data_IF_772343952481
#
_entry.id   IF_772343952481
#
_cell.length_a   1.000
_cell.length_b   1.000
_cell.length_c   1.000
_cell.angle_alpha   90.00
_cell.angle_beta   90.00
_cell.angle_gamma   90.00
#
_symmetry.space_group_name_H-M   'P 1'
#
loop_
_entity.id
_entity.type
_entity.pdbx_description
1 polymer ?
#
# COMPACT_ATOMS: atom_id res chain seq x y z
N UNK A 1 -18.92 50.24 17.00
CA UNK A 1 -19.59 48.95 15.46
C UNK A 1 -18.44 49.02 14.69
N UNK A 2 -17.84 47.81 15.08
CA UNK A 2 -17.28 47.06 16.01
C UNK A 2 -15.95 46.61 15.46
N UNK A 3 -15.21 46.23 15.96
CA UNK A 3 -13.68 45.78 15.70
C UNK A 3 -14.48 44.18 15.93
N UNK A 4 -14.06 43.18 14.46
CA UNK A 4 -13.60 42.12 14.84
C UNK A 4 -12.33 41.56 15.08
N UNK A 5 -12.17 41.78 16.23
CA UNK A 5 -10.68 41.28 16.72
C UNK A 5 -10.96 39.43 16.35
N UNK A 6 -10.36 38.98 15.67
CA UNK A 6 -10.64 37.33 15.30
C UNK A 6 -9.94 37.05 16.76
N UNK A 7 -10.73 35.94 17.34
CA UNK A 7 -10.28 35.06 18.65
C UNK A 7 -9.09 34.48 18.18
N UNK A 8 -8.08 34.11 19.36
CA UNK A 8 -7.13 33.43 18.97
C UNK A 8 -7.41 31.89 19.56
N UNK A 9 -8.65 31.63 19.03
CA UNK A 9 -9.28 30.26 19.65
C UNK A 9 -9.65 29.43 18.51
N UNK A 10 -9.30 30.55 17.25
CA UNK A 10 -10.13 29.53 16.19
C UNK A 10 -8.52 29.20 15.34
N UNK A 11 -7.87 29.42 15.71
CA UNK A 11 -6.00 28.70 14.77
C UNK A 11 -5.66 27.55 15.41
N UNK A 12 -6.45 27.11 16.50
CA UNK A 12 -6.14 25.45 17.23
C UNK A 12 -6.55 24.65 16.48
N UNK A 13 -7.86 25.25 15.68
CA UNK A 13 -9.05 24.18 14.89
C UNK A 13 -8.16 23.10 13.56
N UNK A 14 -7.52 24.18 12.71
CA UNK A 14 -6.95 23.99 11.71
C UNK A 14 -5.36 23.21 11.77
N UNK A 15 -4.82 23.43 12.82
CA UNK A 15 -3.42 22.79 13.02
C UNK A 15 -3.54 21.03 13.93
N UNK A 16 -4.74 21.27 14.04
CA UNK A 16 -4.93 19.99 15.25
C UNK A 16 -5.20 18.34 14.72
N UNK A 17 -5.60 18.48 12.90
CA UNK A 17 -6.45 17.38 12.30
C UNK A 17 -5.99 16.95 10.92
N UNK A 18 -4.73 17.19 10.67
CA UNK A 18 -3.87 16.51 9.92
C UNK A 18 -3.20 15.31 10.41
N UNK A 19 -3.72 14.32 10.45
CA UNK A 19 -4.16 12.65 10.50
C UNK A 19 -3.18 12.69 9.02
N UNK A 20 -1.55 12.38 9.21
CA UNK A 20 -1.01 12.02 8.14
C UNK A 20 -1.30 10.69 7.82
N UNK A 21 -1.36 10.29 6.65
CA UNK A 21 -1.43 8.99 6.34
C UNK A 21 -0.20 8.44 5.69
N UNK A 22 0.38 7.02 5.82
CA UNK A 22 1.10 6.46 5.39
C UNK A 22 0.51 5.16 5.16
N UNK A 23 0.99 4.95 3.56
CA UNK A 23 0.92 3.96 2.65
C UNK A 23 1.88 2.84 3.45
N UNK A 24 1.45 1.42 3.71
CA UNK A 24 2.72 0.66 3.41
C UNK A 24 3.25 -0.12 2.75
N UNK A 25 4.24 -0.80 2.30
CA UNK A 25 4.78 -1.31 1.52
C UNK A 25 4.13 -2.17 0.76
N UNK A 26 4.24 -1.86 -0.80
CA UNK A 26 3.58 -2.77 -2.27
C UNK A 26 4.70 -3.77 -2.65
N UNK A 27 3.79 -4.90 -2.59
CA UNK A 27 4.72 -5.90 -2.86
C UNK A 27 5.01 -6.18 -4.70
N UNK A 28 6.84 -6.41 -5.02
CA UNK A 28 7.46 -6.60 -6.16
C UNK A 28 7.46 -7.85 -6.13
N UNK A 29 6.91 -8.57 -7.10
CA UNK A 29 6.70 -10.10 -7.05
C UNK A 29 8.24 -10.55 -7.92
N UNK A 30 9.48 -10.04 -7.93
CA UNK A 30 10.28 -10.57 -8.53
C UNK A 30 11.01 -11.46 -8.55
N UNK A 31 11.01 -12.53 -7.01
CA UNK A 31 11.19 -13.85 -6.91
C UNK A 31 9.83 -14.75 -6.43
N UNK A 32 9.76 -15.38 -7.59
CA UNK A 32 8.62 -16.56 -7.71
C UNK A 32 8.76 -17.93 -6.63
N UNK A 33 9.92 -17.61 -6.18
CA UNK A 33 10.31 -19.05 -5.23
C UNK A 33 9.42 -18.71 -4.02
N UNK A 34 9.00 -17.45 -3.49
CA UNK A 34 8.72 -17.14 -2.27
C UNK A 34 7.17 -17.56 -2.23
N UNK A 35 6.14 -17.97 -3.21
CA UNK A 35 5.25 -18.42 -3.27
C UNK A 35 4.91 -19.85 -3.58
N UNK A 36 5.67 -20.54 -4.94
CA UNK A 36 6.46 -21.90 -5.18
C UNK A 36 7.28 -21.86 -5.90
N UNK A 37 8.23 -22.89 -5.38
CA UNK A 37 9.47 -23.12 -5.17
C UNK A 37 10.23 -23.35 -7.01
N UNK A 38 8.85 -23.60 -8.14
CA UNK A 38 9.09 -23.63 -9.56
C UNK A 38 8.86 -22.24 -10.07
N UNK A 39 8.19 -21.56 -9.42
CA UNK A 39 7.84 -20.37 -10.35
C UNK A 39 9.48 -19.51 -9.94
N UNK A 40 9.73 -18.28 -11.15
CA UNK A 40 10.71 -17.69 -11.33
C UNK A 40 9.99 -16.47 -10.99
N UNK A 41 9.17 -15.88 -11.51
CA UNK A 41 8.68 -14.34 -11.04
C UNK A 41 7.16 -14.52 -11.70
N UNK A 42 6.59 -13.25 -11.77
CA UNK A 42 5.06 -13.43 -11.62
C UNK A 42 4.41 -13.23 -13.11
N UNK A 43 5.49 -14.30 -13.96
CA UNK A 43 5.34 -14.57 -15.24
C UNK A 43 3.97 -15.52 -14.94
N UNK A 44 2.93 -15.53 -15.95
CA UNK A 44 1.73 -16.78 -15.85
C UNK A 44 1.27 -17.21 -14.87
N UNK A 45 1.58 -15.89 -14.13
CA UNK A 45 0.39 -15.88 -12.60
C UNK A 45 -1.17 -15.38 -12.56
N UNK A 46 -1.56 -16.51 -13.31
CA UNK A 46 -3.21 -15.96 -13.28
C UNK A 46 -4.33 -16.27 -12.26
N UNK A 47 -3.70 -16.13 -10.56
CA UNK A 47 -4.72 -16.46 -9.74
C UNK A 47 -3.89 -15.99 -8.55
N UNK A 48 -4.40 -15.31 -7.66
CA UNK A 48 -3.63 -14.76 -6.31
C UNK A 48 -3.22 -16.06 -5.82
N UNK A 49 -2.04 -15.91 -4.80
CA UNK A 49 -1.30 -16.84 -3.50
C UNK A 49 -2.95 -17.30 -2.60
N UNK A 50 -2.83 -18.44 -2.51
CA UNK A 50 -4.35 -19.27 -2.08
C UNK A 50 -4.17 -19.13 -0.33
N UNK A 51 -5.20 -18.67 0.23
CA UNK A 51 -5.23 -18.68 1.55
C UNK A 51 -5.43 -16.67 1.52
N UNK A 52 -5.17 -16.65 3.04
CA UNK A 52 -4.98 -16.05 3.91
C UNK A 52 -3.61 -15.13 4.55
N UNK A 53 -2.37 -15.83 4.56
CA UNK A 53 -1.28 -15.56 4.65
C UNK A 53 -0.23 -15.38 2.91
N UNK A 54 0.76 -14.94 3.57
CA UNK A 54 1.90 -14.61 2.54
C UNK A 54 2.98 -16.38 3.06
N UNK A 55 3.59 -17.24 2.13
CA UNK A 55 4.52 -18.23 2.42
C UNK A 55 5.93 -17.70 2.24
N UNK A 56 6.11 -16.59 1.59
CA UNK A 56 7.47 -15.86 2.17
C UNK A 56 8.14 -15.28 3.19
N UNK A 57 8.98 -14.14 2.93
CA UNK A 57 9.30 -13.52 4.29
C UNK A 57 8.59 -11.91 4.35
N UNK A 58 8.45 -11.89 5.59
CA UNK A 58 8.05 -10.50 5.93
C UNK A 58 9.15 -9.18 5.35
N UNK A 59 8.22 -8.35 5.04
CA UNK A 59 9.26 -7.30 4.76
C UNK A 59 9.92 -6.20 5.56
N UNK A 60 11.27 -6.59 5.86
CA UNK A 60 12.31 -5.91 6.66
C UNK A 60 11.87 -4.31 7.00
N UNK A 61 11.13 -3.98 6.00
CA UNK A 61 11.10 -2.58 5.54
C UNK A 61 9.97 -2.14 6.47
N UNK A 62 8.54 -3.03 6.76
CA UNK A 62 7.33 -2.89 7.40
C UNK A 62 7.15 -2.15 8.85
N UNK A 63 8.39 -3.33 9.34
CA UNK A 63 8.89 -3.67 10.58
C UNK A 63 9.19 -2.48 11.21
N UNK A 64 10.31 -1.91 10.56
CA UNK A 64 11.05 -0.43 10.84
C UNK A 64 10.17 0.55 10.47
N UNK A 65 9.07 0.84 9.41
CA UNK A 65 7.79 1.68 9.15
C UNK A 65 6.66 1.74 10.74
N UNK A 66 6.54 0.32 11.04
CA UNK A 66 5.93 0.16 11.96
C UNK A 66 6.76 0.70 13.46
N UNK A 67 7.69 0.54 13.81
CA UNK A 67 8.16 0.88 14.99
C UNK A 67 8.81 2.18 14.68
N UNK A 68 9.23 3.21 13.80
CA UNK A 68 8.54 4.64 13.55
C UNK A 68 7.60 5.33 13.65
N UNK A 69 6.45 4.80 13.27
CA UNK A 69 5.59 5.35 13.49
C UNK A 69 4.70 5.18 15.09
N UNK A 70 5.08 4.09 15.63
CA UNK A 70 4.51 3.92 17.22
C UNK A 70 6.34 4.67 18.03
N UNK A 71 6.43 5.66 17.58
CA UNK A 71 7.34 6.69 18.26
C UNK A 71 7.24 7.86 18.05
N UNK A 72 6.35 8.62 17.05
CA UNK A 72 6.39 9.98 16.49
C UNK A 72 4.78 10.23 17.09
N UNK A 73 5.52 11.40 17.90
CA UNK A 73 4.65 12.43 18.62
C UNK A 73 3.21 12.77 17.99
N UNK A 74 3.44 13.23 16.89
CA UNK A 74 2.33 13.14 16.27
C UNK A 74 1.79 11.49 15.59
N UNK A 75 0.35 11.56 15.82
CA UNK A 75 -0.50 10.03 15.23
C UNK A 75 -0.37 9.94 13.31
N UNK A 76 -0.02 9.23 13.19
CA UNK A 76 -0.27 8.52 11.97
C UNK A 76 -0.94 7.91 11.35
N UNK A 77 -1.85 7.99 10.25
CA UNK A 77 -2.71 6.37 10.13
C UNK A 77 -1.69 5.70 9.08
N UNK A 78 -1.44 4.07 9.13
CA UNK A 78 -0.78 3.22 8.51
C UNK A 78 -1.96 2.84 7.83
N UNK A 79 -2.34 2.80 6.54
CA UNK A 79 -2.72 1.75 5.65
C UNK A 79 -2.17 0.92 5.10
N UNK A 80 -2.32 -0.74 5.99
CA UNK A 80 -1.66 -1.61 5.94
C UNK A 80 -2.37 -2.43 4.82
N UNK A 81 -1.85 -2.19 3.88
CA UNK A 81 -2.26 -3.01 2.96
C UNK A 81 -0.44 -4.14 1.91
N UNK A 82 0.08 -4.36 2.94
CA UNK A 82 1.04 -5.50 2.82
C UNK A 82 1.08 -6.54 2.24
N UNK A 83 0.26 -7.35 3.12
CA UNK A 83 -0.43 -8.69 3.01
C UNK A 83 -1.29 -8.65 1.51
N UNK A 84 -2.21 -7.95 1.74
CA UNK A 84 -3.16 -7.61 0.71
C UNK A 84 -2.09 -7.64 -0.79
N UNK A 85 -1.27 -6.81 -0.92
CA UNK A 85 -0.77 -6.78 -2.04
C UNK A 85 0.51 -8.29 -2.58
N UNK A 86 0.58 -8.87 -1.13
CA UNK A 86 1.93 -9.80 -1.39
C UNK A 86 0.77 -11.10 -1.98
N UNK A 87 -0.38 -11.26 -1.31
CA UNK A 87 -1.30 -12.22 -1.87
C UNK A 87 -1.69 -11.82 -3.76
N UNK A 88 -1.28 -11.08 -4.69
CA UNK A 88 -1.87 -10.63 -5.68
C UNK A 88 -0.50 -10.82 -6.54
N UNK A 89 0.11 -11.47 -6.36
CA UNK A 89 0.77 -12.12 -7.59
C UNK A 89 0.44 -11.76 -9.14
N UNK A 90 -1.09 -12.38 -9.35
CA UNK A 90 -1.50 -12.23 -10.53
C UNK A 90 -2.03 -10.71 -11.17
N UNK A 91 -1.60 -9.73 -10.28
CA UNK A 91 -1.89 -8.21 -10.53
C UNK A 91 -0.79 -7.38 -11.15
N UNK A 92 -0.14 -7.95 -12.13
CA UNK A 92 1.15 -7.42 -12.57
C UNK A 92 0.81 -7.65 -14.00
N UNK A 93 1.56 -6.50 -15.18
CA UNK A 93 0.99 -6.78 -16.31
C UNK A 93 2.51 -7.87 -16.68
N UNK A 94 3.65 -8.39 -16.01
CA UNK A 94 3.97 -9.20 -16.48
C UNK A 94 4.67 -8.51 -17.64
N UNK A 95 4.65 -9.32 -19.15
CA UNK A 95 4.78 -9.11 -20.38
C UNK A 95 4.40 -7.95 -21.06
N UNK A 96 2.95 -7.74 -20.19
CA UNK A 96 2.23 -6.70 -21.22
C UNK A 96 2.31 -5.44 -21.31
N UNK A 97 3.55 -4.85 -21.42
CA UNK A 97 4.11 -3.58 -20.84
C UNK A 97 4.13 -2.69 -22.61
N UNK A 98 4.36 -3.66 -23.79
CA UNK A 98 4.68 -2.96 -24.71
C UNK A 98 5.96 -2.95 -25.11
N UNK A 99 6.92 -3.76 -23.98
CA UNK A 99 8.45 -3.59 -24.43
C UNK A 99 8.66 -4.81 -24.55
N UNK A 100 8.17 -5.76 -24.91
CA UNK A 100 8.31 -7.11 -25.71
C UNK A 100 8.45 -8.25 -24.52
N UNK A 101 8.58 -9.61 -25.33
CA UNK A 101 8.44 -10.62 -24.06
C UNK A 101 9.37 -10.75 -23.28
N UNK A 102 10.98 -10.52 -23.28
CA UNK A 102 11.61 -10.48 -22.51
C UNK A 102 11.77 -9.47 -21.08
N UNK A 103 11.24 -8.61 -20.98
CA UNK A 103 10.48 -7.15 -20.29
C UNK A 103 9.66 -7.93 -19.46
N UNK A 104 9.96 -8.31 -18.47
CA UNK A 104 8.89 -8.93 -17.23
C UNK A 104 8.68 -7.67 -16.05
N UNK A 105 7.12 -6.93 -16.17
CA UNK A 105 7.37 -6.24 -14.76
C UNK A 105 6.32 -6.88 -13.80
N UNK A 106 7.07 -7.10 -12.63
CA UNK A 106 6.41 -7.66 -11.64
C UNK A 106 6.60 -6.50 -10.02
N UNK A 107 6.79 -4.89 -10.63
CA UNK A 107 6.88 -3.92 -9.49
C UNK A 107 5.54 -3.40 -9.91
N UNK A 108 4.79 -3.01 -11.04
CA UNK A 108 3.55 -2.55 -11.04
C UNK A 108 2.59 -3.63 -11.18
N UNK A 109 1.32 -2.76 -11.52
CA UNK A 109 0.00 -3.18 -11.42
C UNK A 109 -0.93 -2.79 -12.65
N UNK A 110 -1.64 -3.60 -12.85
CA UNK A 110 -2.40 -3.59 -14.34
C UNK A 110 -3.44 -2.68 -13.55
N UNK A 111 -4.25 -1.97 -14.35
CA UNK A 111 -5.64 -1.33 -14.28
C UNK A 111 -6.67 -1.55 -15.08
N UNK A 112 -8.22 -1.68 -14.38
CA UNK A 112 -8.10 -1.93 -13.61
C UNK A 112 -7.58 -3.39 -12.64
N UNK A 113 -7.65 -2.76 -11.18
CA UNK A 113 -7.08 -4.01 -11.04
C UNK A 113 -6.37 -3.72 -9.18
N UNK A 114 -5.47 -3.95 -8.70
CA UNK A 114 -5.32 -4.12 -7.03
C UNK A 114 -5.16 -2.74 -6.59
N UNK A 115 -4.76 -1.58 -6.98
CA UNK A 115 -4.99 -0.17 -7.34
C UNK A 115 -5.80 0.51 -6.52
N UNK A 116 -7.03 -0.21 -7.62
CA UNK A 116 -8.39 -0.02 -7.35
C UNK A 116 -8.80 -0.08 -5.76
N UNK A 117 -8.49 -1.28 -5.25
CA UNK A 117 -8.82 -1.98 -3.79
C UNK A 117 -7.87 -0.72 -3.13
N UNK A 118 -6.87 -0.82 -3.20
CA UNK A 118 -6.11 0.45 -2.08
C UNK A 118 -7.20 1.67 -2.38
N UNK A 119 -7.50 2.41 -3.64
CA UNK A 119 -8.67 4.06 -3.54
C UNK A 119 -9.33 3.08 -2.45
N UNK A 120 -10.30 2.21 -2.61
CA UNK A 120 -11.24 1.48 -1.91
C UNK A 120 -10.81 2.08 -0.29
N UNK A 121 -9.99 0.98 -0.20
CA UNK A 121 -10.08 0.87 1.51
C UNK A 121 -9.37 2.27 1.64
N UNK A 122 -9.06 3.26 1.12
CA UNK A 122 -8.13 4.79 1.46
C UNK A 122 -9.72 5.53 1.64
N UNK A 123 -10.48 5.18 0.78
CA UNK A 123 -11.95 6.28 1.01
C UNK A 123 -12.25 5.92 2.09
N UNK A 124 -12.25 4.35 2.85
CA UNK A 124 -13.48 4.28 3.77
C UNK A 124 -12.06 4.95 4.77
N UNK A 125 -11.32 4.55 5.17
CA UNK A 125 -10.33 5.09 5.84
C UNK A 125 -10.37 6.44 6.25
N UNK A 126 -10.51 7.35 5.01
CA UNK A 126 -11.06 9.13 4.89
C UNK A 126 -12.58 9.32 5.47
N UNK A 127 -13.24 8.43 5.04
CA UNK A 127 -14.86 8.82 5.65
C UNK A 127 -15.50 7.59 6.74
N UNK A 128 -14.89 6.88 7.51
CA UNK A 128 -14.94 6.12 8.82
C UNK A 128 -14.96 7.27 9.58
N UNK A 129 -16.01 7.94 10.14
CA UNK A 129 -15.92 8.80 11.55
C UNK A 129 -16.46 8.23 12.50
#
# INVERSE_FOLDING_TARGET
>A
MDSFTLSPSMFPLMYHSSNFLVISFVSSFVSGSEWNPKARNCRVETKPVKGSEYPGPNNPGEDVVKSVLSKMAKPVYLLDITLLTQLRKDGHPSTYTGRGIKFVDCSHWCLAGVPDTWNEILHAALHNE
#
